data_IF_499868366395
#
_entry.id   IF_499868366395
#
_cell.length_a   1.000
_cell.length_b   1.000
_cell.length_c   1.000
_cell.angle_alpha   90.00
_cell.angle_beta   90.00
_cell.angle_gamma   90.00
#
_symmetry.space_group_name_H-M   'P 1'
#
loop_
_entity.id
_entity.type
_entity.pdbx_description
1 polymer ?
#
# COMPACT_ATOMS: atom_id res chain seq x y z
N UNK A 1 -4.47 6.35 20.43
CA UNK A 1 -5.64 6.73 19.89
C UNK A 1 -4.92 7.73 18.47
N UNK A 2 -5.86 7.69 17.32
CA UNK A 2 -5.47 8.36 15.80
C UNK A 2 -4.90 9.83 16.44
N UNK A 3 -5.37 10.23 17.22
CA UNK A 3 -4.54 12.17 17.48
C UNK A 3 -3.33 11.90 17.64
N UNK A 4 -3.54 10.53 18.90
CA UNK A 4 -1.64 10.45 19.42
C UNK A 4 -0.65 10.61 18.71
N UNK A 5 -1.24 9.36 17.84
CA UNK A 5 -0.37 8.72 16.51
C UNK A 5 0.58 10.06 15.90
N UNK A 6 -0.45 10.67 15.00
CA UNK A 6 -0.54 12.06 14.32
C UNK A 6 0.90 12.90 14.98
N UNK A 7 -0.19 13.42 16.32
CA UNK A 7 0.96 14.35 17.09
C UNK A 7 1.96 13.88 17.56
N UNK A 8 2.27 12.57 17.50
CA UNK A 8 3.66 11.69 17.85
C UNK A 8 4.93 11.80 16.86
N UNK A 9 4.27 11.47 15.45
CA UNK A 9 4.62 11.80 14.24
C UNK A 9 5.08 12.79 13.76
N UNK A 10 4.07 14.08 13.78
CA UNK A 10 4.59 15.38 13.23
C UNK A 10 5.53 15.90 14.52
N UNK A 11 6.07 15.10 15.57
CA UNK A 11 6.83 15.64 16.73
C UNK A 11 8.46 14.75 16.17
N UNK A 12 8.24 13.34 15.88
CA UNK A 12 9.32 12.48 15.51
C UNK A 12 9.86 13.06 14.25
N UNK A 13 8.93 13.58 12.79
CA UNK A 13 9.23 14.30 11.96
C UNK A 13 10.15 15.40 12.11
N UNK A 14 9.69 16.30 13.05
CA UNK A 14 10.37 17.34 13.25
C UNK A 14 12.01 17.50 14.10
N UNK A 15 12.07 16.56 14.96
CA UNK A 15 13.25 15.97 15.58
C UNK A 15 14.52 15.41 14.72
N UNK A 16 13.55 14.23 13.64
CA UNK A 16 14.22 13.99 12.97
C UNK A 16 15.06 14.77 11.66
N UNK A 17 14.05 15.56 11.44
CA UNK A 17 14.53 16.74 10.18
C UNK A 17 15.67 17.69 10.58
N UNK A 18 15.38 17.89 12.37
CA UNK A 18 16.26 19.15 12.48
C UNK A 18 18.30 18.70 12.80
N UNK A 19 17.91 17.19 12.61
CA UNK A 19 19.57 16.70 12.78
C UNK A 19 20.08 15.59 11.42
N UNK A 20 18.84 15.92 10.23
CA UNK A 20 19.32 15.16 9.03
C UNK A 20 18.51 14.06 9.29
N UNK A 21 17.92 13.08 10.38
CA UNK A 21 17.86 11.93 10.77
C UNK A 21 16.45 11.00 9.40
N UNK A 22 16.31 10.11 9.48
CA UNK A 22 15.47 9.37 9.21
C UNK A 22 14.68 8.82 9.96
N UNK A 23 12.96 8.46 9.66
CA UNK A 23 12.03 7.75 10.45
C UNK A 23 11.43 7.18 9.38
N UNK A 24 10.47 6.22 9.47
CA UNK A 24 9.72 5.66 9.43
C UNK A 24 8.32 4.87 9.97
N UNK A 25 7.49 5.28 9.27
CA UNK A 25 5.65 5.01 9.46
C UNK A 25 5.45 3.49 8.44
N UNK A 26 4.62 2.71 9.63
CA UNK A 26 3.96 1.54 9.40
C UNK A 26 2.53 1.17 9.64
N UNK A 27 2.24 1.10 8.79
CA UNK A 27 0.32 1.17 8.97
C UNK A 27 0.52 -0.63 9.25
N UNK A 28 -0.73 -1.22 9.86
CA UNK A 28 -1.17 -2.53 9.69
C UNK A 28 -2.50 -2.69 10.00
N UNK A 29 -2.76 -3.70 9.38
CA UNK A 29 -4.24 -4.29 9.25
C UNK A 29 -4.04 -5.88 9.77
N UNK A 30 -5.15 -5.62 10.30
CA UNK A 30 -5.43 -7.54 10.91
C UNK A 30 -6.37 -7.95 9.84
N UNK A 31 -5.19 -9.10 9.20
CA UNK A 31 -6.42 -9.54 8.10
C UNK A 31 -7.10 -10.87 8.67
N UNK A 32 -8.30 -10.62 8.25
CA UNK A 32 -9.56 -11.85 8.80
C UNK A 32 -9.87 -11.54 9.92
N UNK A 33 -9.94 -10.37 10.48
CA UNK A 33 -10.76 -9.78 11.47
C UNK A 33 -12.59 -9.27 11.89
N UNK A 34 -12.78 -9.25 10.69
CA UNK A 34 -13.92 -8.97 10.38
C UNK A 34 -14.89 -10.88 10.61
N UNK A 35 -14.07 -11.69 9.88
CA UNK A 35 -14.39 -12.59 10.09
C UNK A 35 -14.77 -13.25 11.78
N UNK A 36 -13.56 -13.45 12.27
CA UNK A 36 -13.58 -13.16 13.61
C UNK A 36 -14.80 -12.60 14.53
N UNK A 37 -15.22 -10.81 13.70
CA UNK A 37 -16.50 -10.74 14.75
C UNK A 37 -17.55 -11.17 13.93
N UNK A 38 -17.31 -11.67 12.73
CA UNK A 38 -19.51 -11.68 12.24
C UNK A 38 -19.70 -13.58 12.30
N UNK A 39 -18.33 -14.20 13.21
CA UNK A 39 -19.05 -16.01 13.82
C UNK A 39 -18.69 -15.76 14.99
N UNK A 40 -17.99 -15.06 15.63
CA UNK A 40 -18.19 -14.85 17.38
C UNK A 40 -18.21 -13.65 17.88
N UNK A 41 -18.81 -12.68 17.83
CA UNK A 41 -19.17 -11.26 17.84
C UNK A 41 -18.17 -10.31 18.50
N UNK A 42 -18.62 -9.38 18.48
CA UNK A 42 -17.74 -8.08 18.96
C UNK A 42 -17.14 -8.29 19.91
N UNK A 43 -17.63 -8.59 20.83
CA UNK A 43 -16.69 -9.03 22.33
C UNK A 43 -15.70 -9.98 22.25
N UNK A 44 -15.79 -10.74 21.45
CA UNK A 44 -14.71 -11.47 21.15
C UNK A 44 -13.21 -10.59 20.58
N UNK A 45 -13.80 -10.11 19.48
CA UNK A 45 -12.91 -9.26 18.39
C UNK A 45 -12.12 -7.90 19.64
N UNK A 46 -13.31 -7.36 20.56
CA UNK A 46 -12.69 -6.18 21.12
C UNK A 46 -11.52 -7.17 22.21
N UNK A 47 -11.48 -8.29 22.47
CA UNK A 47 -10.51 -8.68 23.50
C UNK A 47 -9.25 -9.39 22.37
N UNK A 48 -9.69 -9.96 21.39
CA UNK A 48 -8.44 -9.69 20.38
C UNK A 48 -7.62 -8.48 20.20
N UNK A 49 -8.23 -7.39 20.07
CA UNK A 49 -7.81 -6.42 19.76
C UNK A 49 -7.07 -5.84 20.64
N UNK A 50 -7.57 -6.31 21.99
CA UNK A 50 -6.49 -5.93 23.27
C UNK A 50 -5.43 -7.00 23.11
N UNK A 51 -5.50 -8.14 23.23
CA UNK A 51 -4.38 -8.94 23.26
C UNK A 51 -3.35 -8.41 21.90
N UNK A 52 -3.94 -8.48 20.39
CA UNK A 52 -3.06 -7.69 19.46
C UNK A 52 -2.29 -6.06 19.78
N UNK A 53 -2.93 -5.62 20.62
CA UNK A 53 -1.96 -4.37 21.46
C UNK A 53 -0.77 -4.82 22.50
N UNK A 54 -1.09 -5.89 23.51
CA UNK A 54 -0.26 -5.89 23.99
C UNK A 54 0.68 -6.81 23.16
N UNK A 55 0.98 -7.67 22.30
CA UNK A 55 1.67 -8.24 21.47
C UNK A 55 2.56 -7.56 20.93
N UNK A 56 1.95 -5.79 20.00
CA UNK A 56 2.53 -5.19 19.42
C UNK A 56 3.58 -4.42 20.16
N UNK A 57 2.98 -3.65 21.01
CA UNK A 57 3.82 -2.89 22.33
C UNK A 57 5.23 -3.85 23.00
N UNK A 58 5.01 -5.05 22.85
CA UNK A 58 6.08 -5.97 23.72
C UNK A 58 7.02 -5.90 22.42
N UNK A 59 6.85 -5.70 21.16
CA UNK A 59 7.84 -6.01 20.06
C UNK A 59 8.79 -4.05 20.14
N UNK A 60 7.91 -3.55 20.52
CA UNK A 60 8.30 -1.91 20.43
C UNK A 60 9.32 -1.54 21.79
N UNK A 61 10.60 -1.61 20.96
CA UNK A 61 11.82 -1.02 21.66
C UNK A 61 12.13 0.39 22.43
N UNK A 62 12.99 1.04 22.85
CA UNK A 62 13.13 2.38 23.12
C UNK A 62 12.89 3.51 21.72
N UNK A 63 13.31 3.53 20.80
CA UNK A 63 12.95 3.95 19.56
C UNK A 63 11.68 3.82 18.97
N UNK A 64 11.06 3.08 19.16
CA UNK A 64 9.68 2.69 18.25
C UNK A 64 8.29 2.82 19.35
N UNK A 65 7.20 3.62 18.62
CA UNK A 65 6.11 3.49 19.26
C UNK A 65 5.22 3.21 18.58
N UNK A 66 4.15 2.40 19.28
CA UNK A 66 2.78 2.05 18.27
C UNK A 66 1.52 2.65 18.69
N UNK A 67 0.42 2.29 18.17
CA UNK A 67 -0.81 2.94 18.48
C UNK A 67 -1.85 2.58 17.45
N UNK A 68 -3.50 2.09 18.17
CA UNK A 68 -4.00 2.06 17.07
C UNK A 68 -5.07 3.03 16.12
N UNK A 69 -5.16 3.41 14.86
CA UNK A 69 -5.91 4.57 14.50
C UNK A 69 -7.45 4.30 14.39
N UNK A 70 -8.10 2.86 14.50
CA UNK A 70 -9.47 2.79 14.55
C UNK A 70 -9.42 1.59 14.07
N UNK A 71 -10.72 0.90 14.13
CA UNK A 71 -11.21 -0.59 14.03
C UNK A 71 -10.06 -1.98 14.00
N UNK A 72 -9.40 -2.29 12.94
CA UNK A 72 -8.69 -3.22 13.18
C UNK A 72 -6.55 -2.47 12.83
N UNK A 73 -6.87 -1.51 12.46
CA UNK A 73 -5.62 -1.17 11.97
C UNK A 73 -5.17 0.12 13.44
N UNK A 74 -3.91 -0.35 12.92
CA UNK A 74 -2.66 0.18 13.94
C UNK A 74 -1.48 0.71 13.21
N UNK A 75 -0.91 1.23 14.08
CA UNK A 75 -0.06 2.15 12.85
C UNK A 75 1.69 2.16 14.19
N UNK A 76 2.98 1.79 13.69
CA UNK A 76 4.10 1.76 14.15
C UNK A 76 4.83 3.12 13.95
N UNK A 77 5.59 3.97 14.67
CA UNK A 77 6.37 5.11 14.19
C UNK A 77 7.72 3.91 14.93
N UNK A 78 8.97 4.10 14.11
CA UNK A 78 10.34 3.90 14.24
C UNK A 78 11.14 5.60 14.30
N UNK A 79 11.91 5.50 15.56
CA UNK A 79 12.89 7.14 15.18
C UNK A 79 14.29 6.89 14.72
N UNK A 80 14.93 7.24 13.69
CA UNK A 80 16.12 6.74 13.70
C UNK A 80 15.74 5.85 12.41
N UNK A 81 15.14 5.27 11.71
CA UNK A 81 15.13 4.74 10.32
C UNK A 81 16.41 4.44 9.12
N UNK A 82 17.15 4.49 9.47
CA UNK A 82 18.49 5.02 8.44
C UNK A 82 19.23 4.13 7.82
N UNK A 83 18.76 2.39 8.82
CA UNK A 83 18.73 1.26 8.61
C UNK A 83 17.39 0.67 7.76
N UNK A 84 17.71 0.08 6.38
CA UNK A 84 16.30 -0.30 6.28
C UNK A 84 15.99 -2.28 6.33
N UNK A 85 16.62 -2.60 6.86
CA UNK A 85 17.11 -4.05 7.38
C UNK A 85 16.74 -3.93 8.76
N UNK A 86 16.75 -3.21 9.48
CA UNK A 86 16.42 -2.72 10.39
C UNK A 86 14.75 -2.83 10.05
N UNK A 87 14.09 -2.22 9.58
CA UNK A 87 12.82 -1.50 9.59
C UNK A 87 12.34 -2.97 8.71
N UNK A 88 12.78 -3.76 7.65
CA UNK A 88 12.18 -4.94 7.20
C UNK A 88 12.19 -5.92 8.54
N UNK A 89 13.10 -5.88 8.81
CA UNK A 89 13.18 -7.05 10.29
C UNK A 89 12.08 -6.67 11.08
N UNK A 90 11.89 -5.52 11.53
CA UNK A 90 10.78 -5.32 12.50
C UNK A 90 9.44 -5.37 11.64
N UNK A 91 9.05 -5.40 10.61
CA UNK A 91 7.75 -5.32 9.96
C UNK A 91 7.73 -7.21 10.10
N UNK A 92 8.68 -7.89 9.49
CA UNK A 92 8.82 -9.26 9.36
C UNK A 92 8.12 -9.76 10.98
N UNK A 93 8.62 -9.39 11.79
CA UNK A 93 8.83 -9.84 12.94
C UNK A 93 6.99 -9.65 13.93
N UNK A 94 7.23 -8.62 13.71
CA UNK A 94 5.25 -7.89 13.84
C UNK A 94 4.27 -8.87 13.25
N UNK A 95 4.72 -9.24 11.69
CA UNK A 95 3.66 -10.05 10.91
C UNK A 95 3.93 -11.68 11.86
N UNK A 96 4.85 -12.00 11.86
CA UNK A 96 4.84 -13.44 12.14
C UNK A 96 4.58 -13.34 14.04
N UNK A 97 4.72 -12.62 14.83
CA UNK A 97 4.22 -12.06 16.11
C UNK A 97 2.42 -12.17 16.38
N UNK A 98 1.60 -11.27 15.13
CA UNK A 98 0.37 -10.93 15.21
C UNK A 98 -0.34 -12.47 14.84
N UNK A 99 0.75 -13.31 13.69
CA UNK A 99 0.06 -14.37 13.20
C UNK A 99 0.20 -15.15 13.91
N UNK A 100 0.44 -15.47 15.27
CA UNK A 100 0.52 -16.22 16.04
C UNK A 100 -0.93 -16.86 17.12
N UNK A 101 -1.32 -17.58 17.18
CA UNK A 101 -2.58 -18.59 17.63
C UNK A 101 -2.64 -17.16 18.81
N UNK A 102 -4.59 -16.94 19.11
CA UNK A 102 -5.10 -16.54 20.08
C UNK A 102 -5.68 -17.18 21.11
N UNK A 103 -5.66 -16.89 21.94
CA UNK A 103 -5.86 -18.19 23.30
C UNK A 103 -6.94 -17.24 23.75
N UNK A 104 -8.77 -17.11 23.30
CA UNK A 104 -9.44 -15.97 24.13
C UNK A 104 -10.82 -17.14 24.40
N UNK A 105 -10.95 -17.02 25.77
CA UNK A 105 -11.89 -18.26 26.09
C UNK A 105 -11.26 -19.45 26.01
N UNK A 106 -12.79 -20.14 25.65
CA UNK A 106 -12.43 -21.33 24.95
C UNK A 106 -12.12 -21.51 23.46
N UNK A 107 -11.72 -20.62 22.32
CA UNK A 107 -11.68 -20.47 21.27
C UNK A 107 -9.56 -20.42 20.85
N UNK A 108 -9.70 -20.81 19.79
CA UNK A 108 -8.00 -20.38 19.69
C UNK A 108 -8.44 -19.79 18.10
N UNK A 109 -8.28 -18.74 17.85
CA UNK A 109 -8.04 -17.88 16.74
C UNK A 109 -6.63 -17.47 16.46
N UNK A 110 -6.97 -17.88 14.85
CA UNK A 110 -6.07 -17.74 13.34
C UNK A 110 -6.14 -16.21 12.83
N UNK A 111 -5.92 -15.10 13.62
CA UNK A 111 -5.24 -13.45 12.42
C UNK A 111 -4.16 -13.53 11.53
N UNK A 112 -4.24 -12.85 10.53
CA UNK A 112 -2.80 -12.24 10.19
C UNK A 112 -2.48 -10.76 10.06
N UNK A 113 -1.67 -10.17 9.98
CA UNK A 113 -1.69 -8.92 9.49
C UNK A 113 -0.72 -8.70 8.20
N UNK A 114 -1.21 -7.28 7.71
CA UNK A 114 -0.73 -7.10 6.75
C UNK A 114 0.06 -5.56 7.22
N UNK A 115 1.05 -5.32 6.05
CA UNK A 115 1.57 -4.32 6.90
C UNK A 115 2.28 -3.06 5.25
N UNK A 116 2.27 -1.95 5.59
CA UNK A 116 2.69 -0.87 4.77
C UNK A 116 4.08 -0.20 5.48
N UNK A 117 4.89 0.04 4.83
CA UNK A 117 5.79 1.12 5.18
C UNK A 117 6.22 2.18 4.32
N UNK A 118 6.38 3.58 5.01
CA UNK A 118 7.29 4.68 4.58
C UNK A 118 7.92 5.23 5.46
N UNK A 119 9.19 5.62 4.57
CA UNK A 119 10.05 5.89 5.33
C UNK A 119 10.57 7.97 4.96
N UNK A 120 10.43 8.39 5.93
CA UNK A 120 10.69 10.26 5.75
C UNK A 120 11.93 10.23 5.58
N UNK A 121 12.94 11.49 5.30
CA UNK A 121 11.86 12.38 4.36
C UNK A 121 11.33 11.80 2.94
N UNK A 122 12.11 10.98 2.56
CA UNK A 122 12.09 10.21 1.28
C UNK A 122 10.34 10.16 0.70
N UNK A 123 9.68 9.31 1.43
CA UNK A 123 8.41 8.59 1.08
C UNK A 123 7.19 9.88 1.56
N UNK A 124 7.52 11.02 1.67
CA UNK A 124 6.72 12.11 2.57
C UNK A 124 7.60 13.35 3.37
N UNK A 125 7.24 14.45 3.47
CA UNK A 125 7.75 15.44 4.11
C UNK A 125 6.83 16.27 5.10
N UNK A 126 5.51 15.74 5.22
CA UNK A 126 4.30 16.07 5.65
C UNK A 126 3.68 14.59 6.21
N UNK A 127 3.44 14.50 7.60
CA UNK A 127 2.75 13.56 8.42
C UNK A 127 1.45 13.37 7.56
N UNK A 128 0.41 13.86 6.71
CA UNK A 128 -0.47 12.88 5.80
C UNK A 128 0.36 12.91 4.79
N UNK A 129 1.24 13.34 3.70
CA UNK A 129 2.17 12.22 2.76
C UNK A 129 2.36 11.02 3.30
N UNK A 130 3.42 11.15 4.14
CA UNK A 130 3.61 9.63 4.89
C UNK A 130 2.50 8.85 5.62
N UNK A 131 1.74 9.41 5.96
CA UNK A 131 0.55 8.07 6.26
C UNK A 131 -0.39 7.68 4.79
N UNK A 132 -0.60 8.63 4.14
CA UNK A 132 -0.65 8.13 2.59
C UNK A 132 -0.08 7.08 1.70
N UNK A 133 1.62 7.40 1.87
CA UNK A 133 2.40 6.56 1.29
C UNK A 133 2.42 4.85 1.89
N UNK A 134 2.19 4.94 3.15
CA UNK A 134 2.18 3.76 3.96
C UNK A 134 0.72 3.07 3.50
N UNK A 135 0.04 3.25 3.54
CA UNK A 135 -1.50 3.13 3.08
C UNK A 135 -1.71 2.89 1.39
N UNK A 136 -1.12 3.03 0.81
CA UNK A 136 -0.61 2.74 -1.05
C UNK A 136 -0.02 1.67 -0.38
N UNK A 137 1.29 1.46 0.53
CA UNK A 137 2.05 -0.03 0.40
C UNK A 137 0.99 -1.03 1.36
N UNK A 138 0.33 -0.82 2.48
CA UNK A 138 -0.44 -1.88 3.17
C UNK A 138 -1.57 -1.84 2.08
N UNK A 139 -2.05 -1.19 0.82
CA UNK A 139 -2.86 -1.90 -0.47
C UNK A 139 -2.50 -3.00 -1.11
N UNK A 140 -1.15 -2.91 -1.61
CA UNK A 140 -0.17 -3.60 -1.83
C UNK A 140 0.03 -4.76 -1.27
N UNK A 141 0.33 -4.45 0.11
CA UNK A 141 0.76 -5.54 0.50
C UNK A 141 -1.13 -7.00 0.71
N UNK A 142 -1.97 -6.09 1.35
CA UNK A 142 -3.35 -7.20 0.85
C UNK A 142 -3.65 -7.74 -0.56
N UNK A 143 -3.09 -7.27 -1.59
CA UNK A 143 -3.43 -7.44 -2.69
C UNK A 143 -1.98 -8.41 -3.16
N UNK A 144 -1.45 -8.39 -2.60
CA UNK A 144 -0.24 -9.69 -2.74
C UNK A 144 -0.31 -11.01 -2.14
N UNK A 145 -1.53 -11.09 -1.70
CA UNK A 145 -1.76 -12.16 -1.15
C UNK A 145 -2.19 -12.05 0.76
N UNK A 146 -1.95 -11.14 1.60
CA UNK A 146 -1.96 -10.72 2.83
C UNK A 146 -0.55 -11.31 3.81
N UNK A 147 -0.98 -10.97 4.46
CA UNK A 147 0.71 -11.70 5.67
C UNK A 147 1.72 -11.43 5.29
N UNK A 148 1.78 -10.26 4.56
CA UNK A 148 3.48 -10.19 4.17
C UNK A 148 3.17 -8.02 4.52
N UNK A 149 4.50 -7.70 4.54
CA UNK A 149 4.97 -6.30 4.45
C UNK A 149 5.29 -5.68 2.82
N UNK A 150 5.06 -4.66 2.75
CA UNK A 150 5.45 -3.57 1.32
C UNK A 150 5.70 -2.64 1.67
N UNK A 151 7.29 -2.53 1.29
CA UNK A 151 7.65 -0.43 1.44
C UNK A 151 7.11 0.31 0.26
N UNK A 152 6.67 1.31 0.55
CA UNK A 152 6.25 2.64 -0.24
C UNK A 152 7.19 2.54 -0.94
N UNK A 153 7.08 2.20 -2.63
CA UNK A 153 7.64 2.73 -3.92
C UNK A 153 7.15 3.34 -4.81
N UNK A 154 7.83 4.61 -4.72
CA UNK A 154 6.84 5.90 -5.55
C UNK A 154 7.05 5.37 -7.40
N UNK A 155 7.47 4.54 -7.66
CA UNK A 155 7.70 4.37 -9.25
C UNK A 155 6.33 3.10 -9.60
N UNK A 156 6.17 2.20 -8.71
CA UNK A 156 4.87 1.27 -9.02
C UNK A 156 3.29 1.98 -8.67
N UNK A 157 3.74 3.67 -8.38
CA UNK A 157 2.30 3.92 -7.98
C UNK A 157 1.80 4.52 -9.65
N UNK A 158 3.17 5.21 -10.33
CA UNK A 158 2.49 5.54 -12.08
C UNK A 158 1.88 4.61 -13.11
N UNK A 159 2.63 3.08 -12.59
CA UNK A 159 2.34 2.30 -13.56
C UNK A 159 0.63 1.36 -13.37
N UNK A 160 0.50 1.64 -11.90
CA UNK A 160 -1.43 0.87 -11.69
C UNK A 160 -1.95 2.10 -11.99
N UNK A 161 -2.09 3.31 -11.75
CA UNK A 161 -2.95 4.36 -12.23
C UNK A 161 -3.07 4.44 -13.45
N UNK A 162 -1.40 5.06 -14.24
CA UNK A 162 -1.55 4.80 -15.30
C UNK A 162 -2.48 3.89 -16.56
N UNK A 163 -1.83 2.68 -16.12
CA UNK A 163 -2.94 1.30 -16.38
C UNK A 163 -4.42 1.06 -16.49
N UNK A 164 -5.00 2.27 -14.69
CA UNK A 164 -6.19 2.28 -14.89
C UNK A 164 -6.89 3.16 -16.06
N UNK A 165 -6.05 4.68 -15.68
CA UNK A 165 -6.30 5.65 -16.56
C UNK A 165 -6.41 4.80 -18.12
N UNK A 166 -5.39 4.02 -18.27
CA UNK A 166 -5.41 3.42 -19.87
C UNK A 166 -6.98 3.29 -20.52
N UNK A 167 -7.35 1.80 -19.37
CA UNK A 167 -8.45 0.93 -19.27
C UNK A 167 -9.40 1.66 -19.64
N UNK A 168 -9.66 2.78 -18.65
CA UNK A 168 -10.96 3.53 -18.23
C UNK A 168 -11.05 4.21 -20.25
N UNK A 169 -10.02 5.13 -20.32
CA UNK A 169 -9.85 6.24 -21.74
C UNK A 169 -9.64 4.67 -22.74
N UNK A 170 -9.54 3.75 -22.91
CA UNK A 170 -9.70 2.91 -23.66
C UNK A 170 -11.63 2.45 -24.23
N UNK A 171 -11.90 2.39 -22.51
CA UNK A 171 -13.60 1.74 -23.38
C UNK A 171 -14.12 3.12 -23.72
N UNK A 172 -13.78 4.39 -23.46
CA UNK A 172 -14.18 5.61 -23.79
C UNK A 172 -13.85 5.71 -25.09
N UNK A 173 -12.51 5.52 -25.54
CA UNK A 173 -12.21 5.47 -26.50
C UNK A 173 -13.10 4.66 -28.01
N UNK A 174 -13.32 3.61 -27.84
CA UNK A 174 -14.53 2.26 -28.10
C UNK A 174 -15.88 3.41 -28.63
N UNK A 175 -15.88 4.07 -27.84
CA UNK A 175 -17.72 4.33 -27.19
C UNK A 175 -17.68 5.99 -28.31
N UNK A 176 -16.45 6.48 -28.46
CA UNK A 176 -16.32 7.45 -29.17
C UNK A 176 -16.03 7.67 -30.05
N UNK A 177 -16.01 5.99 -30.94
CA UNK A 177 -15.10 5.88 -32.16
C UNK A 177 -13.40 6.48 -32.39
N UNK A 178 -12.43 6.56 -31.34
CA UNK A 178 -11.32 7.28 -31.68
C UNK A 178 -10.29 6.39 -32.42
N UNK A 179 -10.67 5.05 -32.32
CA UNK A 179 -9.35 4.05 -32.82
C UNK A 179 -10.02 3.98 -34.30
N UNK A 180 -8.94 3.71 -35.03
CA UNK A 180 -9.10 3.77 -36.48
C UNK A 180 -8.18 2.67 -36.99
N UNK A 181 -8.30 2.33 -38.17
CA UNK A 181 -7.12 0.86 -39.19
C UNK A 181 -6.37 1.56 -39.65
N UNK A 182 -4.83 1.47 -39.55
CA UNK A 182 -4.14 2.43 -40.69
C UNK A 182 -3.76 0.70 -41.37
N UNK A 183 -3.91 0.76 -42.83
CA UNK A 183 -2.55 -0.34 -43.70
C UNK A 183 -1.45 -0.09 -43.97
N UNK A 184 -0.44 -1.28 -43.58
CA UNK A 184 0.86 -1.32 -43.85
C UNK A 184 0.93 -1.85 -45.24
N UNK A 185 1.27 -1.68 -46.34
CA UNK A 185 1.85 -3.01 -47.51
C UNK A 185 2.19 -3.62 -47.42
N UNK A 186 2.50 -4.83 -47.65
CA UNK A 186 3.66 -5.89 -47.33
C UNK A 186 3.68 -5.95 -48.69
N UNK A 187 5.27 -5.95 -48.89
CA UNK A 187 5.66 -6.46 -49.94
C UNK A 187 6.56 -7.41 -50.47
N UNK A 188 6.56 -8.47 -51.71
CA UNK A 188 8.00 -9.08 -51.61
C UNK A 188 9.03 -9.07 -51.61
N UNK A 189 9.82 -9.61 -50.86
CA UNK A 189 11.38 -8.96 -50.54
C UNK A 189 12.44 -9.40 -52.24
N UNK A 190 12.67 -9.90 -52.73
CA UNK A 190 12.38 -10.21 -53.97
C UNK A 190 12.25 -9.33 -55.70
N UNK A 191 11.13 -9.36 -55.69
CA UNK A 191 10.46 -8.22 -56.47
C UNK A 191 9.72 -6.68 -56.35
N UNK A 192 10.02 -6.51 -55.26
CA UNK A 192 9.10 -5.18 -54.22
C UNK A 192 7.31 -5.00 -54.81
N UNK A 193 6.53 -6.32 -54.88
CA UNK A 193 5.48 -6.64 -55.80
C UNK A 193 5.03 -6.06 -54.31
N UNK A 194 3.55 -5.50 -54.18
CA UNK A 194 2.58 -5.77 -53.64
C UNK A 194 2.09 -7.22 -53.08
N UNK A 195 2.13 -7.43 -52.20
CA UNK A 195 1.15 -8.88 -51.54
C UNK A 195 0.27 -8.58 -51.03
N UNK A 196 0.23 -8.30 -49.76
CA UNK A 196 -1.07 -7.93 -48.77
C UNK A 196 -0.72 -6.09 -48.40
N UNK A 197 -2.25 -6.20 -47.13
CA UNK A 197 -1.87 -5.06 -46.45
C UNK A 197 -1.77 -5.48 -44.87
N UNK A 198 -1.28 -4.94 -43.90
CA UNK A 198 -1.88 -5.12 -42.59
C UNK A 198 -2.51 -4.09 -42.18
N UNK A 199 -3.65 -4.83 -41.22
CA UNK A 199 -4.64 -3.83 -40.90
C UNK A 199 -4.09 -3.69 -39.06
N UNK A 200 -2.95 -2.45 -38.59
CA UNK A 200 -2.78 -1.70 -37.72
C UNK A 200 -3.67 -1.20 -36.92
N UNK A 201 -4.38 -1.31 -35.69
CA UNK A 201 -5.15 -0.34 -34.98
C UNK A 201 -4.71 1.00 -34.35
N UNK A 202 -4.84 1.58 -34.34
CA UNK A 202 -4.38 2.84 -34.10
C UNK A 202 -5.22 3.58 -32.99
N UNK A 203 -5.16 4.40 -32.01
CA UNK A 203 -5.87 5.29 -31.25
C UNK A 203 -5.31 6.75 -31.46
N UNK A 204 -6.04 7.42 -31.73
CA UNK A 204 -5.96 9.41 -31.70
C UNK A 204 -6.65 9.76 -30.41
N UNK A 205 -6.01 10.05 -28.61
CA UNK A 205 -6.54 10.66 -27.99
C UNK A 205 -6.91 12.25 -28.52
N UNK A 206 -8.85 12.55 -28.34
CA UNK A 206 -9.05 13.81 -29.12
C UNK A 206 -8.72 14.81 -27.38
N UNK A 207 -7.35 15.18 -27.40
CA UNK A 207 -7.78 16.24 -26.55
C UNK A 207 -8.62 17.08 -26.16
N UNK A 208 -9.58 17.31 -25.60
CA UNK A 208 -10.72 18.91 -25.70
C UNK A 208 -9.53 20.02 -25.56
N UNK A 209 -9.74 20.85 -26.13
CA UNK A 209 -8.89 22.43 -26.14
C UNK A 209 -9.80 22.34 -24.63
N UNK A 210 -9.48 23.00 -23.40
CA UNK A 210 -9.49 23.41 -22.44
C UNK A 210 -10.54 24.41 -23.05
N UNK A 211 -11.83 24.36 -21.51
CA UNK A 211 -12.90 25.95 -21.81
C UNK A 211 -12.06 27.17 -21.27
N UNK A 212 -12.36 27.88 -22.52
CA UNK A 212 -11.31 29.51 -22.00
C UNK A 212 -12.84 29.89 -20.73
#
# INVERSE_FOLDING_TARGET
NRLMINETLVRTMAEADSWGGRYAFMMLDLDRFKAVNDTLGHPIGDRLLGCVSERLEALMGDGSLCGRLGGDEFAVIVRGASDAGAIDDLAARIIETLSRPYEIDAHTLYIGASVGIAIGPRDGRTAEMLVRSADLALYRAKDAGRGVYRTYEPELHVKAEERRVLEMALRTALENGEMHLKYQPVVDALGERLVAFEALLRWTVRCSPARR
#
